data_IF_870714801966
#
_entry.id   IF_870714801966
#
_cell.length_a   1.000
_cell.length_b   1.000
_cell.length_c   1.000
_cell.angle_alpha   90.00
_cell.angle_beta   90.00
_cell.angle_gamma   90.00
#
_symmetry.space_group_name_H-M   'P 1'
#
loop_
_entity.id
_entity.type
_entity.pdbx_description
1 polymer ?
#
# COMPACT_ATOMS: atom_id res chain seq x y z
N UNK A 1 50.64 35.89 41.08
CA UNK A 1 50.40 34.31 41.95
C UNK A 1 49.75 34.97 43.13
N UNK A 2 48.27 33.97 42.59
CA UNK A 2 46.97 33.52 43.44
C UNK A 2 46.90 32.70 42.36
N UNK A 3 46.88 31.29 43.86
CA UNK A 3 46.51 30.28 43.30
C UNK A 3 45.26 29.46 43.69
N UNK A 4 44.85 29.00 42.85
CA UNK A 4 43.46 27.87 42.46
C UNK A 4 43.22 27.65 44.33
N UNK A 5 41.43 27.36 44.25
CA UNK A 5 40.93 26.27 45.37
C UNK A 5 39.65 26.34 44.72
N UNK A 6 39.76 25.29 43.68
CA UNK A 6 38.87 23.85 43.24
C UNK A 6 38.70 22.97 44.55
N UNK A 7 37.82 23.67 45.25
CA UNK A 7 37.58 22.16 46.29
C UNK A 7 35.81 22.77 47.09
N UNK A 8 34.78 22.17 46.07
CA UNK A 8 33.50 22.39 46.49
C UNK A 8 32.61 21.31 45.19
N UNK A 9 32.89 20.91 44.22
CA UNK A 9 32.48 19.78 43.49
C UNK A 9 32.78 18.19 43.52
N UNK A 10 32.93 18.19 44.74
CA UNK A 10 33.85 16.55 45.03
C UNK A 10 32.71 15.77 46.21
N UNK A 11 31.60 16.21 46.65
CA UNK A 11 30.77 16.02 47.74
C UNK A 11 29.39 15.09 47.22
N UNK A 12 29.10 15.32 45.88
CA UNK A 12 27.42 14.94 46.15
C UNK A 12 27.89 13.38 44.50
N UNK A 13 29.51 13.11 44.77
CA UNK A 13 29.48 11.80 43.48
C UNK A 13 29.86 10.77 44.08
N UNK A 14 30.01 10.68 45.67
CA UNK A 14 30.11 9.26 45.84
C UNK A 14 28.96 9.02 46.81
N UNK A 15 27.80 9.23 46.63
CA UNK A 15 26.68 8.73 47.11
C UNK A 15 25.20 7.97 45.80
N UNK A 16 26.00 8.04 44.31
CA UNK A 16 25.25 7.75 43.38
C UNK A 16 25.65 6.22 42.95
N UNK A 17 25.40 5.63 44.49
CA UNK A 17 24.63 3.79 44.10
C UNK A 17 22.78 4.34 43.43
N UNK A 18 22.84 5.34 43.39
CA UNK A 18 21.47 5.49 42.95
C UNK A 18 21.27 5.01 41.65
N UNK A 19 19.80 3.74 41.78
CA UNK A 19 19.67 3.04 40.20
C UNK A 19 19.63 3.86 39.17
N UNK A 20 20.59 3.72 38.38
CA UNK A 20 20.75 4.39 37.26
C UNK A 20 20.56 3.59 35.91
N UNK A 21 19.39 3.96 34.78
CA UNK A 21 19.76 2.83 33.63
C UNK A 21 21.16 2.55 33.06
N UNK A 22 20.99 1.37 32.86
CA UNK A 22 22.95 0.58 32.60
C UNK A 22 22.92 0.84 31.13
N UNK A 23 21.99 1.12 30.35
CA UNK A 23 22.18 1.71 28.93
C UNK A 23 22.52 2.97 28.69
N UNK A 24 21.83 4.23 29.20
CA UNK A 24 21.75 5.64 29.16
C UNK A 24 22.55 5.81 30.07
N UNK A 25 23.00 5.07 31.44
CA UNK A 25 23.79 5.89 32.27
C UNK A 25 23.27 6.84 33.11
N UNK A 26 21.64 6.92 33.20
CA UNK A 26 20.66 8.66 34.00
C UNK A 26 19.73 7.97 34.52
N UNK A 27 19.61 8.41 36.05
CA UNK A 27 18.42 7.97 37.21
C UNK A 27 17.22 8.99 36.36
N UNK A 28 17.20 9.94 36.09
CA UNK A 28 16.93 10.94 35.77
C UNK A 28 15.91 11.30 34.42
N UNK A 29 14.71 10.61 33.86
CA UNK A 29 13.80 9.87 32.73
C UNK A 29 12.54 10.41 33.00
N UNK A 30 12.13 10.75 32.08
CA UNK A 30 10.26 10.67 32.59
C UNK A 30 9.70 8.94 32.63
N UNK A 31 10.47 7.86 32.76
CA UNK A 31 10.03 7.21 32.60
C UNK A 31 11.01 6.28 33.74
N UNK A 32 10.32 5.51 34.56
CA UNK A 32 10.67 4.56 35.49
C UNK A 32 11.45 3.72 35.15
N UNK A 33 12.59 3.41 36.06
CA UNK A 33 13.41 2.15 35.56
C UNK A 33 13.27 0.51 36.74
N UNK A 34 12.55 -0.08 35.14
CA UNK A 34 12.18 -1.45 35.90
C UNK A 34 13.44 -2.34 35.75
N UNK A 35 13.05 -3.51 36.49
CA UNK A 35 13.70 -4.70 36.01
C UNK A 35 13.35 -6.01 35.22
N UNK A 36 13.39 -6.10 34.50
CA UNK A 36 12.60 -6.92 33.33
C UNK A 36 13.31 -8.10 33.36
N UNK A 37 14.09 -9.12 34.08
CA UNK A 37 15.63 -9.52 34.01
C UNK A 37 15.94 -10.00 35.30
N UNK A 38 16.20 -11.42 35.20
CA UNK A 38 17.00 -12.09 36.48
C UNK A 38 18.59 -11.35 36.93
N UNK A 39 18.54 -10.35 36.12
CA UNK A 39 20.16 -9.50 36.88
C UNK A 39 20.15 -8.99 38.12
N UNK A 40 21.38 -9.18 38.77
CA UNK A 40 21.20 -8.46 40.28
C UNK A 40 21.90 -6.84 40.50
N UNK A 41 21.68 -6.16 40.91
CA UNK A 41 22.21 -4.64 41.40
C UNK A 41 21.61 -3.77 40.23
N UNK A 42 22.60 -2.49 39.73
CA UNK A 42 21.93 -2.05 38.78
C UNK A 42 22.57 -2.17 37.18
N UNK A 43 22.62 -3.56 37.25
CA UNK A 43 22.57 -4.30 36.27
C UNK A 43 21.74 -4.58 35.39
N UNK A 44 20.17 -4.95 36.86
CA UNK A 44 19.03 -5.16 36.38
C UNK A 44 18.08 -3.69 36.01
N UNK A 45 18.93 -2.66 36.26
CA UNK A 45 17.92 -1.84 35.86
C UNK A 45 18.11 -0.88 34.65
N UNK A 46 16.55 -0.56 34.44
CA UNK A 46 16.48 -0.11 32.65
C UNK A 46 15.19 0.93 32.59
N UNK A 47 15.40 1.87 31.43
CA UNK A 47 13.87 2.18 30.79
C UNK A 47 13.71 0.84 30.24
N UNK A 48 12.17 1.51 30.22
CA UNK A 48 11.58 0.25 28.74
C UNK A 48 11.74 0.83 27.56
N UNK A 49 11.50 2.15 27.27
CA UNK A 49 12.31 2.67 25.67
C UNK A 49 14.00 2.14 25.92
N UNK A 50 14.70 2.59 26.27
CA UNK A 50 15.98 2.11 25.94
C UNK A 50 16.02 0.69 26.02
N UNK A 51 15.36 -0.18 26.86
CA UNK A 51 15.50 -2.26 26.62
C UNK A 51 14.70 -2.08 25.21
N UNK A 52 13.65 -1.62 24.79
CA UNK A 52 12.91 -1.99 23.50
C UNK A 52 14.13 -1.86 22.59
N UNK A 53 14.60 -0.31 22.33
CA UNK A 53 15.25 -0.03 21.15
C UNK A 53 16.61 -0.64 21.31
N UNK A 54 17.46 -0.96 22.47
CA UNK A 54 18.53 -1.83 22.41
C UNK A 54 17.95 -3.31 21.56
N UNK A 55 16.71 -3.72 21.91
CA UNK A 55 16.55 -5.21 21.69
C UNK A 55 16.36 -4.93 20.10
N UNK A 56 15.22 -4.00 19.77
CA UNK A 56 15.77 -3.26 18.39
C UNK A 56 16.78 -3.37 17.54
N UNK A 57 17.51 -2.67 17.97
CA UNK A 57 19.09 -2.42 17.44
C UNK A 57 19.83 -3.95 17.48
N UNK A 58 19.58 -4.94 18.16
CA UNK A 58 20.48 -5.84 18.40
C UNK A 58 19.62 -7.14 18.03
N UNK A 59 17.96 -7.22 17.24
CA UNK A 59 17.63 -7.97 17.22
C UNK A 59 16.86 -9.45 17.70
N UNK A 60 17.43 -9.20 19.45
CA UNK A 60 17.25 -10.51 20.17
C UNK A 60 16.00 -10.02 21.30
N UNK A 61 15.58 -11.06 21.57
CA UNK A 61 14.34 -11.14 22.62
C UNK A 61 14.78 -11.57 23.61
N UNK A 62 16.12 -11.89 24.24
CA UNK A 62 16.49 -12.03 25.59
C UNK A 62 18.13 -11.40 26.06
N UNK A 63 17.70 -11.51 27.14
CA UNK A 63 19.15 -10.71 28.15
C UNK A 63 20.36 -11.60 27.67
N UNK A 64 21.35 -10.28 27.09
CA UNK A 64 22.35 -10.66 27.06
C UNK A 64 23.38 -11.64 28.64
N UNK A 65 23.32 -10.96 29.33
CA UNK A 65 24.16 -11.62 30.52
C UNK A 65 23.23 -12.66 30.92
N UNK A 66 21.99 -12.69 31.98
CA UNK A 66 21.29 -13.70 32.36
C UNK A 66 20.49 -14.89 31.45
N UNK A 67 20.99 -14.09 30.30
CA UNK A 67 19.63 -15.08 28.96
C UNK A 67 18.31 -15.48 29.44
N UNK A 68 17.92 -14.54 30.32
CA UNK A 68 15.98 -14.46 30.36
C UNK A 68 15.58 -13.82 29.30
N UNK A 69 14.20 -15.06 28.78
CA UNK A 69 13.56 -14.25 27.74
C UNK A 69 12.41 -13.40 28.14
N UNK A 70 12.59 -12.51 27.24
CA UNK A 70 11.55 -11.32 27.85
C UNK A 70 9.97 -11.78 26.84
N UNK A 71 9.08 -11.65 27.63
CA UNK A 71 7.79 -11.54 26.69
C UNK A 71 7.52 -10.06 26.05
N UNK A 72 8.39 -10.68 24.69
CA UNK A 72 8.37 -9.56 23.45
C UNK A 72 7.59 -9.98 22.00
N UNK A 73 6.12 -8.41 21.81
CA UNK A 73 5.85 -9.00 20.83
C UNK A 73 6.25 -8.06 19.11
N UNK A 74 5.96 -8.85 18.19
CA UNK A 74 6.79 -7.93 17.46
C UNK A 74 5.14 -7.36 16.54
N UNK A 75 5.14 -5.81 16.80
CA UNK A 75 4.36 -5.14 16.06
C UNK A 75 4.79 -4.15 15.09
N UNK A 76 3.96 -4.02 14.29
CA UNK A 76 4.12 -3.57 12.88
C UNK A 76 4.42 -2.08 13.19
N UNK A 77 5.39 -1.03 13.03
CA UNK A 77 6.24 -0.26 13.17
C UNK A 77 5.26 1.15 12.97
N UNK A 78 4.66 1.15 11.91
CA UNK A 78 3.59 1.83 11.03
C UNK A 78 2.35 1.37 10.55
N UNK A 79 1.14 1.88 10.47
CA UNK A 79 0.10 1.33 9.53
C UNK A 79 -0.20 1.15 8.63
N UNK A 80 -0.95 1.15 7.55
CA UNK A 80 -1.01 1.03 6.21
C UNK A 80 -0.66 2.53 5.22
N UNK A 81 -1.64 3.57 5.65
CA UNK A 81 -1.71 4.50 5.53
C UNK A 81 -0.47 5.61 5.75
N UNK A 82 0.09 5.54 7.67
CA UNK A 82 1.08 5.95 7.79
C UNK A 82 2.40 6.03 6.99
N UNK A 83 2.66 4.40 5.92
CA UNK A 83 3.42 3.41 5.67
C UNK A 83 3.51 3.93 4.77
N UNK A 84 2.66 4.32 3.66
CA UNK A 84 2.19 4.87 2.45
C UNK A 84 2.85 6.01 2.62
N UNK A 85 2.38 7.13 3.37
CA UNK A 85 2.62 8.46 3.16
C UNK A 85 3.95 8.66 3.38
N UNK A 86 4.62 7.46 4.31
CA UNK A 86 6.30 7.85 4.53
C UNK A 86 7.15 7.82 3.51
N UNK A 87 6.39 6.59 2.77
CA UNK A 87 7.70 5.98 1.62
C UNK A 87 7.11 6.91 0.58
N UNK A 88 5.90 7.47 0.75
CA UNK A 88 6.00 8.63 -0.72
C UNK A 88 6.05 9.95 -0.56
N UNK A 89 6.57 10.49 0.51
CA UNK A 89 7.42 11.43 0.98
C UNK A 89 8.89 11.13 0.61
N UNK A 90 9.50 10.37 0.75
CA UNK A 90 10.49 9.67 0.58
C UNK A 90 11.19 10.06 -0.78
N UNK A 91 12.27 11.35 -0.87
CA UNK A 91 12.96 12.27 -2.37
C UNK A 91 12.76 10.97 -3.05
N UNK A 92 13.84 10.22 -2.80
CA UNK A 92 14.42 8.83 -4.01
C UNK A 92 13.27 7.97 -4.73
N UNK A 93 12.21 7.90 -3.82
CA UNK A 93 10.91 7.08 -4.29
C UNK A 93 9.99 7.90 -5.03
N UNK A 94 9.63 8.88 -4.49
CA UNK A 94 9.00 9.84 -4.58
C UNK A 94 9.02 10.57 -6.10
N UNK A 95 10.45 10.63 -6.48
CA UNK A 95 10.35 11.11 -7.93
C UNK A 95 9.55 10.43 -9.21
N UNK A 96 10.53 8.85 -9.03
CA UNK A 96 9.85 7.82 -10.01
C UNK A 96 8.61 7.52 -9.82
N UNK A 97 7.95 7.36 -8.65
CA UNK A 97 6.07 7.59 -8.54
C UNK A 97 5.46 9.22 -9.00
N UNK A 98 6.18 9.94 -9.22
CA UNK A 98 5.53 11.16 -10.16
C UNK A 98 5.55 10.64 -11.06
N UNK A 99 6.60 10.39 -12.07
CA UNK A 99 7.07 10.82 -13.19
C UNK A 99 5.84 9.34 -14.04
N UNK A 100 6.09 7.76 -13.06
CA UNK A 100 4.75 7.00 -13.09
C UNK A 100 3.21 7.28 -13.25
N UNK A 101 3.16 8.07 -12.38
CA UNK A 101 1.79 8.73 -11.83
C UNK A 101 1.10 9.53 -13.32
N UNK A 102 2.16 10.71 -13.98
CA UNK A 102 2.26 11.37 -15.13
C UNK A 102 2.10 10.12 -16.23
N UNK A 103 2.59 9.46 -16.55
CA UNK A 103 2.74 8.63 -17.61
C UNK A 103 1.17 8.11 -17.24
N UNK A 104 1.21 7.22 -16.28
CA UNK A 104 -0.28 6.73 -16.43
C UNK A 104 -1.46 7.02 -16.59
N UNK A 105 -1.64 9.15 -16.30
CA UNK A 105 -2.09 9.94 -16.28
C UNK A 105 -2.65 10.31 -18.22
N UNK A 106 -1.18 10.11 -18.89
CA UNK A 106 -1.43 10.55 -20.15
C UNK A 106 -1.90 8.93 -21.01
N UNK A 107 -1.47 8.13 -20.33
CA UNK A 107 -2.36 6.47 -21.34
C UNK A 107 -3.56 6.57 -21.09
N UNK A 108 -4.28 6.83 -19.61
CA UNK A 108 -5.42 7.14 -19.26
C UNK A 108 -6.47 7.89 -20.31
N UNK A 109 -5.63 9.10 -20.48
CA UNK A 109 -6.26 10.14 -21.40
C UNK A 109 -6.28 9.74 -22.76
N UNK A 110 -5.27 9.24 -23.73
CA UNK A 110 -5.35 8.65 -24.68
C UNK A 110 -6.01 7.35 -25.39
N UNK A 111 -6.31 6.42 -23.83
CA UNK A 111 -7.18 5.09 -24.16
C UNK A 111 -8.57 5.62 -24.03
N UNK A 112 -8.77 6.51 -23.51
CA UNK A 112 -10.25 7.01 -23.12
C UNK A 112 -10.33 7.63 -24.57
N UNK A 113 -9.79 8.51 -25.14
CA UNK A 113 -9.88 8.82 -26.70
C UNK A 113 -9.99 8.14 -27.34
N UNK A 114 -9.44 6.62 -27.49
CA UNK A 114 -9.05 5.51 -28.30
C UNK A 114 -10.52 4.99 -28.34
N UNK A 115 -10.98 4.86 -27.17
CA UNK A 115 -12.28 3.96 -26.81
C UNK A 115 -13.32 5.08 -27.01
N UNK A 116 -13.49 6.22 -26.96
CA UNK A 116 -14.32 7.58 -27.22
C UNK A 116 -14.38 7.08 -28.74
N UNK A 117 -13.57 7.12 -29.64
CA UNK A 117 -13.50 7.25 -31.24
C UNK A 117 -14.46 5.53 -31.42
N UNK A 118 -13.49 4.37 -31.24
CA UNK A 118 -14.21 3.31 -31.33
C UNK A 118 -15.90 3.68 -31.35
N UNK A 119 -16.36 3.93 -29.86
CA UNK A 119 -17.86 3.97 -29.44
C UNK A 119 -18.61 5.04 -30.72
N UNK A 120 -18.10 6.08 -31.04
CA UNK A 120 -19.05 6.97 -31.77
C UNK A 120 -18.94 6.53 -32.96
N UNK A 121 -17.79 5.47 -33.34
CA UNK A 121 -18.14 4.60 -34.91
C UNK A 121 -18.81 4.00 -35.25
N UNK A 122 -18.97 3.10 -33.65
CA UNK A 122 -19.67 2.15 -34.08
C UNK A 122 -21.46 2.19 -33.57
N UNK A 123 -21.59 3.89 -33.02
CA UNK A 123 -22.90 4.33 -33.35
C UNK A 123 -23.07 5.02 -34.14
N UNK A 124 -22.46 6.30 -34.96
CA UNK A 124 -22.91 6.12 -36.41
C UNK A 124 -23.07 4.91 -37.68
N UNK A 125 -22.56 3.77 -37.22
CA UNK A 125 -22.56 2.46 -38.28
C UNK A 125 -23.43 1.98 -37.49
N UNK A 126 -24.07 1.85 -36.74
CA UNK A 126 -25.83 1.35 -36.16
C UNK A 126 -26.77 2.41 -36.85
N UNK A 127 -26.66 3.60 -36.46
CA UNK A 127 -27.50 4.62 -36.71
C UNK A 127 -27.98 4.80 -38.40
N UNK A 128 -26.87 4.62 -38.82
CA UNK A 128 -27.15 4.62 -40.69
C UNK A 128 -27.43 3.19 -41.06
N UNK A 129 -27.39 1.87 -40.44
CA UNK A 129 -27.99 0.82 -41.12
C UNK A 129 -28.96 0.33 -40.29
N UNK A 130 -29.57 1.56 -39.37
CA UNK A 130 -30.76 1.57 -38.79
C UNK A 130 -31.61 2.39 -40.29
N UNK A 131 -30.80 2.59 -40.29
CA UNK A 131 -31.80 4.29 -41.57
C UNK A 131 -31.87 3.42 -42.87
N UNK A 132 -31.17 2.83 -43.20
CA UNK A 132 -31.59 1.63 -44.40
C UNK A 132 -32.72 0.53 -44.35
N UNK A 133 -32.99 0.51 -43.07
CA UNK A 133 -34.08 -1.01 -42.69
C UNK A 133 -33.19 -2.07 -42.60
N UNK A 134 -32.23 -2.11 -42.38
CA UNK A 134 -31.53 -3.62 -42.30
C UNK A 134 -32.16 -4.28 -41.32
N UNK A 135 -33.13 -3.98 -40.07
CA UNK A 135 -33.88 -4.82 -39.08
C UNK A 135 -35.06 -5.64 -40.03
N UNK A 136 -35.75 -4.57 -41.09
CA UNK A 136 -36.72 -5.54 -41.22
C UNK A 136 -36.72 -6.46 -42.49
N UNK A 137 -35.43 -6.69 -43.05
CA UNK A 137 -34.89 -7.62 -43.51
C UNK A 137 -34.43 -9.03 -42.92
N UNK A 138 -33.97 -8.86 -41.98
CA UNK A 138 -34.26 -9.60 -40.82
C UNK A 138 -35.82 -10.50 -40.18
N UNK A 139 -36.57 -9.96 -40.05
CA UNK A 139 -37.68 -10.27 -39.82
C UNK A 139 -38.94 -10.93 -40.53
N UNK A 140 -38.64 -10.71 -41.70
CA UNK A 140 -39.61 -11.17 -42.71
C UNK A 140 -38.67 -11.39 -44.38
N UNK A 141 -37.89 -12.34 -44.50
CA UNK A 141 -37.52 -12.37 -45.74
C UNK A 141 -38.06 -12.96 -46.53
N UNK A 142 -39.11 -13.47 -46.17
CA UNK A 142 -40.24 -14.40 -46.99
C UNK A 142 -40.76 -13.12 -48.48
N UNK A 143 -41.85 -12.03 -47.01
CA UNK A 143 -42.36 -10.72 -47.76
C UNK A 143 -41.50 -10.15 -48.77
N UNK A 144 -39.71 -10.05 -48.48
CA UNK A 144 -38.98 -9.68 -49.95
C UNK A 144 -38.91 -10.56 -50.56
N UNK A 145 -39.03 -11.74 -50.62
CA UNK A 145 -38.70 -12.61 -52.07
C UNK A 145 -39.97 -12.77 -52.47
N UNK A 146 -40.90 -12.73 -52.01
CA UNK A 146 -42.95 -11.66 -53.15
C UNK A 146 -42.77 -10.87 -53.95
N UNK A 147 -41.96 -9.64 -53.75
CA UNK A 147 -41.72 -8.12 -53.76
C UNK A 147 -40.95 -8.89 -54.98
N UNK A 148 -39.91 -8.99 -54.79
CA UNK A 148 -38.98 -9.23 -55.97
C UNK A 148 -39.38 -9.87 -57.23
N UNK A 149 -40.25 -11.55 -56.70
CA UNK A 149 -40.50 -12.21 -57.77
C UNK A 149 -41.86 -11.39 -58.60
N UNK A 150 -42.66 -10.44 -57.65
CA UNK A 150 -43.12 -9.62 -58.61
C UNK A 150 -42.80 -8.82 -59.69
N UNK A 151 -41.69 -8.14 -59.23
CA UNK A 151 -40.97 -7.16 -60.07
C UNK A 151 -40.45 -8.00 -61.61
N UNK A 152 -40.32 -9.21 -61.92
CA UNK A 152 -39.71 -10.10 -63.18
C UNK A 152 -40.78 -10.40 -63.30
N UNK A 153 -41.67 -9.92 -63.88
CA UNK A 153 -42.76 -9.92 -64.88
C UNK A 153 -43.90 -8.56 -65.67
N UNK A 154 -43.09 -7.98 -66.16
CA UNK A 154 -43.21 -6.82 -67.13
C UNK A 154 -41.96 -5.75 -67.68
N UNK A 155 -41.77 -6.10 -68.59
CA UNK A 155 -41.65 -4.70 -69.82
C UNK A 155 -39.97 -4.31 -69.29
N UNK A 156 -39.79 -3.65 -70.73
CA UNK A 156 -37.88 -4.03 -71.11
C UNK A 156 -37.55 -2.39 -70.51
N UNK A 157 -36.18 -2.34 -70.16
CA UNK A 157 -34.97 -1.05 -69.66
C UNK A 157 -34.27 -2.00 -68.20
N UNK A 158 -33.10 -1.69 -69.12
CA UNK A 158 -31.76 -1.81 -68.72
C UNK A 158 -32.14 -2.05 -66.72
N UNK A 159 -31.39 -2.99 -66.19
CA UNK A 159 -31.72 -3.17 -64.54
C UNK A 159 -30.69 -2.47 -64.15
N UNK A 160 -31.09 -1.12 -63.52
CA UNK A 160 -30.47 -0.39 -62.15
C UNK A 160 -30.79 -1.02 -60.98
N UNK A 161 -31.81 -1.92 -60.88
CA UNK A 161 -31.90 -2.78 -59.32
C UNK A 161 -30.91 -4.36 -59.41
N UNK A 162 -30.47 -4.53 -60.14
CA UNK A 162 -29.33 -6.15 -60.31
C UNK A 162 -27.85 -5.14 -59.70
N UNK A 163 -27.81 -4.16 -59.83
CA UNK A 163 -26.98 -3.33 -59.21
C UNK A 163 -27.00 -2.92 -58.30
N UNK A 164 -28.30 -2.68 -57.65
CA UNK A 164 -28.45 -2.28 -55.80
C UNK A 164 -28.10 -3.49 -55.35
N UNK A 165 -29.01 -4.58 -56.03
CA UNK A 165 -28.45 -5.97 -55.52
C UNK A 165 -26.87 -6.60 -54.98
N UNK A 166 -26.08 -6.20 -56.21
CA UNK A 166 -24.91 -6.76 -55.72
C UNK A 166 -24.26 -5.30 -55.25
N UNK A 167 -24.90 -4.25 -54.93
CA UNK A 167 -24.07 -3.42 -54.30
C UNK A 167 -24.64 -3.65 -52.67
N UNK A 168 -25.59 -3.99 -52.35
CA UNK A 168 -26.20 -4.49 -51.18
C UNK A 168 -25.62 -6.20 -50.78
N UNK A 169 -24.97 -7.19 -51.76
CA UNK A 169 -24.30 -8.15 -51.16
C UNK A 169 -22.65 -7.77 -51.07
N UNK A 170 -22.43 -6.89 -51.55
CA UNK A 170 -20.93 -6.07 -51.59
C UNK A 170 -20.89 -5.28 -50.26
N UNK A 171 -21.68 -4.49 -49.54
CA UNK A 171 -21.91 -4.35 -48.25
C UNK A 171 -22.75 -4.95 -47.30
N UNK A 172 -23.42 -5.87 -47.35
CA UNK A 172 -23.79 -6.81 -46.51
C UNK A 172 -22.95 -7.68 -45.50
N UNK A 173 -21.97 -7.93 -45.87
CA UNK A 173 -20.49 -8.65 -45.19
C UNK A 173 -19.90 -7.61 -44.53
N UNK A 174 -19.60 -6.37 -44.59
CA UNK A 174 -19.15 -5.41 -43.61
C UNK A 174 -20.51 -4.97 -42.34
N UNK A 175 -21.25 -4.83 -42.81
CA UNK A 175 -21.95 -4.48 -41.83
C UNK A 175 -22.19 -5.14 -40.46
N UNK A 176 -22.44 -6.29 -40.36
CA UNK A 176 -22.14 -7.52 -39.79
C UNK A 176 -20.87 -7.66 -38.94
N UNK A 177 -19.98 -7.71 -39.32
CA UNK A 177 -18.68 -8.09 -39.08
C UNK A 177 -17.82 -7.07 -38.18
N UNK A 178 -17.95 -5.75 -38.47
CA UNK A 178 -17.85 -4.47 -38.25
C UNK A 178 -17.79 -4.20 -36.49
N UNK A 179 -19.01 -4.62 -35.91
CA UNK A 179 -19.23 -4.85 -34.51
C UNK A 179 -18.07 -5.76 -33.91
N UNK A 180 -18.34 -6.83 -34.27
CA UNK A 180 -17.18 -7.77 -34.04
C UNK A 180 -15.96 -7.12 -33.83
N UNK A 181 -15.09 -6.87 -34.92
CA UNK A 181 -14.00 -6.29 -34.79
C UNK A 181 -13.77 -5.15 -34.28
N UNK A 182 -14.72 -3.90 -34.22
CA UNK A 182 -14.75 -2.99 -33.11
C UNK A 182 -14.50 -2.74 -31.70
N UNK A 183 -15.32 -4.41 -31.14
CA UNK A 183 -15.34 -4.55 -29.80
C UNK A 183 -14.11 -5.70 -29.70
N UNK A 184 -13.69 -6.29 -30.48
CA UNK A 184 -12.13 -6.83 -30.55
C UNK A 184 -11.47 -6.03 -30.34
N UNK A 185 -10.74 -4.62 -30.88
CA UNK A 185 -10.02 -3.97 -30.69
C UNK A 185 -9.98 -3.29 -29.51
N UNK A 186 -11.72 -2.83 -29.03
CA UNK A 186 -11.61 -2.16 -27.85
C UNK A 186 -11.19 -3.05 -26.46
N UNK A 187 -11.58 -4.39 -26.44
CA UNK A 187 -10.84 -5.31 -25.39
C UNK A 187 -9.15 -5.57 -25.94
N UNK A 188 -8.60 -5.96 -26.59
CA UNK A 188 -7.34 -5.05 -26.82
C UNK A 188 -6.71 -4.32 -26.22
N UNK A 189 -7.54 -3.54 -26.51
CA UNK A 189 -6.96 -1.86 -25.86
C UNK A 189 -7.06 -1.66 -24.88
N UNK A 190 -8.17 -2.32 -23.88
CA UNK A 190 -8.71 -2.46 -22.47
C UNK A 190 -7.68 -3.31 -21.56
N UNK A 191 -7.74 -4.32 -22.30
CA UNK A 191 -6.63 -5.51 -21.87
C UNK A 191 -5.22 -4.98 -21.68
N UNK A 192 -4.72 -4.48 -22.84
CA UNK A 192 -2.91 -3.82 -22.52
C UNK A 192 -3.13 -2.35 -21.88
N UNK A 193 -4.02 -1.56 -21.51
CA UNK A 193 -3.99 -0.29 -20.80
C UNK A 193 -4.09 -1.09 -19.39
N UNK A 194 -5.16 -2.15 -19.14
CA UNK A 194 -4.85 -3.24 -17.70
C UNK A 194 -3.17 -3.81 -17.37
N UNK A 195 -3.15 -4.56 -18.37
CA UNK A 195 -1.68 -4.77 -18.10
C UNK A 195 -0.42 -3.88 -17.97
N UNK A 196 -1.05 -2.43 -18.45
CA UNK A 196 0.45 -1.68 -18.11
C UNK A 196 0.36 -0.99 -16.76
N UNK A 197 -0.95 -0.56 -16.22
CA UNK A 197 -1.74 -0.35 -15.13
C UNK A 197 -0.92 -1.52 -13.98
N UNK A 198 -0.51 -2.95 -14.29
CA UNK A 198 -0.64 -3.87 -13.36
C UNK A 198 0.78 -3.59 -13.34
N UNK A 199 1.20 -3.51 -14.47
CA UNK A 199 3.51 -3.67 -14.30
C UNK A 199 3.15 -2.04 -13.51
N UNK A 200 3.15 -1.45 -13.88
CA UNK A 200 3.28 0.15 -13.41
C UNK A 200 3.02 0.02 -11.43
N UNK A 201 1.97 -0.94 -11.45
CA UNK A 201 1.03 -0.68 -9.92
C UNK A 201 2.72 -1.72 -9.16
N UNK A 202 2.61 -2.70 -9.64
CA UNK A 202 3.44 -4.46 -9.61
C UNK A 202 5.34 -3.78 -9.12
N UNK A 203 5.68 -3.10 -9.46
CA UNK A 203 6.68 -2.61 -9.22
C UNK A 203 7.20 -1.32 -8.18
N UNK A 204 5.51 -0.49 -8.27
CA UNK A 204 5.87 0.19 -7.03
C UNK A 204 5.13 -0.04 -5.50
N UNK A 205 4.08 -1.37 -5.81
CA UNK A 205 3.53 -1.94 -4.64
C UNK A 205 4.37 -3.23 -3.86
N UNK A 206 5.30 -3.60 -5.01
CA UNK A 206 5.75 -4.86 -4.35
C UNK A 206 7.53 -4.28 -3.72
N UNK A 207 8.48 -3.22 -3.83
CA UNK A 207 8.93 -2.54 -2.59
C UNK A 207 8.40 -2.02 -1.66
N UNK A 208 7.21 -1.26 -1.90
CA UNK A 208 6.52 -1.08 -0.42
C UNK A 208 5.91 -1.94 0.44
N UNK A 209 5.27 -3.24 -0.50
CA UNK A 209 5.02 -4.02 0.76
C UNK A 209 6.31 -4.62 1.28
N UNK A 210 7.55 -4.85 0.75
CA UNK A 210 8.91 -5.47 1.45
C UNK A 210 9.51 -4.55 2.30
N UNK A 211 9.57 -3.38 1.72
CA UNK A 211 9.75 -2.72 2.86
C UNK A 211 9.03 -2.46 4.20
N UNK A 212 7.45 -2.17 4.43
CA UNK A 212 6.57 -2.32 5.08
C UNK A 212 6.30 -3.36 6.28
N UNK A 213 6.81 -4.69 5.43
CA UNK A 213 6.95 -6.06 6.32
C UNK A 213 7.92 -5.96 6.82
N UNK A 214 9.46 -5.15 6.88
CA UNK A 214 10.52 -5.43 7.18
C UNK A 214 10.60 -4.41 8.37
N UNK A 215 9.82 -3.33 8.20
CA UNK A 215 9.57 -2.45 9.66
C UNK A 215 8.47 -2.98 10.83
N UNK A 216 9.63 -4.23 11.16
CA UNK A 216 9.12 -4.55 12.63
C UNK A 216 10.02 -4.10 13.84
N UNK A 217 9.45 -3.53 14.94
CA UNK A 217 9.28 -3.44 15.96
C UNK A 217 9.18 -3.85 17.28
N UNK A 218 9.93 -4.32 18.01
CA UNK A 218 10.02 -5.53 19.09
C UNK A 218 9.29 -4.54 20.02
N UNK A 219 8.09 -5.29 20.78
CA UNK A 219 7.70 -4.22 22.29
C UNK A 219 7.73 -5.29 22.95
N UNK A 220 8.14 -4.93 24.48
CA UNK A 220 7.87 -5.65 25.45
C UNK A 220 6.71 -5.75 26.04
N UNK A 221 5.79 -6.56 26.87
CA UNK A 221 5.12 -7.02 27.66
C UNK A 221 5.71 -6.41 28.76
N UNK A 222 5.65 -5.98 29.51
CA UNK A 222 5.82 -6.00 30.75
C UNK A 222 4.67 -5.80 32.16
N UNK A 223 4.52 -7.52 31.73
CA UNK A 223 3.79 -7.93 33.19
C UNK A 223 4.22 -7.38 34.74
N UNK A 224 3.60 -6.53 35.33
CA UNK A 224 3.95 -5.94 36.81
C UNK A 224 4.50 -7.25 37.45
N UNK A 225 5.69 -7.54 37.95
CA UNK A 225 6.08 -8.37 38.59
C UNK A 225 5.45 -8.07 40.00
N UNK A 226 4.35 -8.92 40.53
CA UNK A 226 3.79 -8.67 42.12
C UNK A 226 4.92 -9.26 42.78
N UNK A 227 5.35 -8.42 43.72
CA UNK A 227 6.26 -9.02 44.46
C UNK A 227 7.98 -8.19 44.35
N UNK A 228 7.96 -7.00 45.12
CA UNK A 228 8.86 -6.16 45.17
C UNK A 228 8.68 -4.86 45.80
N UNK A 229 7.07 -4.56 46.62
CA UNK A 229 6.77 -3.97 47.39
C UNK A 229 7.07 -4.19 49.04
N UNK A 230 7.65 -5.65 49.51
CA UNK A 230 7.42 -6.23 50.69
C UNK A 230 8.97 -6.16 50.99
N UNK A 231 9.99 -5.65 50.24
CA UNK A 231 11.22 -5.73 51.40
C UNK A 231 12.17 -4.24 51.67
N UNK A 232 11.17 -3.21 51.42
CA UNK A 232 11.68 -1.65 51.97
C UNK A 232 11.07 -1.17 52.98
N UNK A 233 10.16 -1.85 53.50
CA UNK A 233 8.99 -1.32 55.07
C UNK A 233 9.64 -2.28 56.42
N UNK A 234 10.90 -2.84 56.34
CA UNK A 234 11.70 -3.57 57.29
C UNK A 234 12.60 -3.07 58.11
N UNK A 235 13.55 -2.36 56.68
CA UNK A 235 15.03 -1.81 57.47
C UNK A 235 14.99 -0.35 57.90
N UNK A 236 13.49 0.38 58.06
CA UNK A 236 13.08 1.53 58.74
C UNK A 236 13.01 1.60 60.37
N UNK A 237 12.79 0.65 61.00
CA UNK A 237 12.44 0.88 62.20
C UNK A 237 13.73 0.21 63.34
N UNK A 238 14.84 0.48 63.22
CA UNK A 238 15.78 0.11 64.30
C UNK A 238 17.11 0.77 64.09
N UNK A 239 17.31 2.14 64.50
CA UNK A 239 18.31 2.98 65.50
C UNK A 239 17.71 4.32 65.15
N UNK A 240 17.10 4.76 66.23
CA UNK A 240 16.96 5.90 66.87
C UNK A 240 15.85 5.89 68.33
N UNK A 241 16.08 4.83 69.31
CA UNK A 241 15.92 5.31 70.77
C UNK A 241 16.88 4.72 71.70
N UNK A 242 18.15 5.94 71.79
CA UNK A 242 18.95 6.06 72.94
C UNK A 242 19.60 7.43 73.26
N UNK A 243 18.93 8.54 73.50
CA UNK A 243 18.87 9.40 74.52
C UNK A 243 18.22 10.31 75.01
N UNK A 244 18.50 9.90 75.90
CA UNK A 244 18.08 10.94 77.22
C UNK A 244 18.96 10.21 78.62
#
# INVERSE_FOLDING_TARGET
MTGATETEEVSLTSVISVCACRICQTAKSREELISPCNCKGTLGKVHLSCLERWLNMCGRQYCEICRFQFQAVRKRRYGICQSIRVWIRHPRHGMLLRSDLIVATILTMVTLGLATVCLLGMRYFVTEGLKLGVPALYSQPDKLRCRLEKTEVGDVGEPEDQCRARLLQMWGVPVFFWPGVILMFLTVIVLGYLATLYLMAKDHVLPWYRWWSRCMIISIIVTPTPGREDILEEDEHDHCEERV
#
